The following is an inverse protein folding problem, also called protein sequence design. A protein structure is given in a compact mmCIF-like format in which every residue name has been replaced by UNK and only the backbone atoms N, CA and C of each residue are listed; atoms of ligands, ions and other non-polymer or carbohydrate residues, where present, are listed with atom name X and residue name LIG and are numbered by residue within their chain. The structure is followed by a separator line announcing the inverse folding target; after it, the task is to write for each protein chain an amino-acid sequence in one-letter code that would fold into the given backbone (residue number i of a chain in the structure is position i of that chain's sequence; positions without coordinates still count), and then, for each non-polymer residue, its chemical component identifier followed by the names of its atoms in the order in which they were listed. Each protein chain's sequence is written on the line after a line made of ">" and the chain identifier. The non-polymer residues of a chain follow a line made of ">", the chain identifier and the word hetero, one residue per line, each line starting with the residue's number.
data_IF_045110257386
#
_entry.id   IF_045110257386
#
_cell.length_a   1.000
_cell.length_b   1.000
_cell.length_c   1.000
_cell.angle_alpha   90.00
_cell.angle_beta   90.00
_cell.angle_gamma   90.00
#
_symmetry.space_group_name_H-M   'P 1'
#
loop_
_entity.id
_entity.type
_entity.pdbx_description
1 polymer ?
#
# COMPACT_ATOMS: atom_id res chain seq x y z
N UNK A 1 -7.43 40.58 -25.20
CA UNK A 1 -6.29 39.73 -25.35
C UNK A 1 -4.71 39.49 -24.92
N UNK A 2 -3.84 39.25 -24.13
CA UNK A 2 -2.37 39.20 -24.72
C UNK A 2 -2.01 37.85 -24.93
N UNK A 3 -1.35 38.20 -26.11
CA UNK A 3 -0.33 36.76 -27.16
C UNK A 3 1.16 36.21 -25.66
N UNK A 4 1.22 35.35 -25.86
CA UNK A 4 2.59 35.08 -24.91
C UNK A 4 3.39 34.76 -26.22
N UNK A 5 4.87 34.88 -25.71
CA UNK A 5 5.93 35.06 -26.64
C UNK A 5 6.56 33.43 -26.74
N UNK A 6 6.95 32.72 -27.77
CA UNK A 6 7.75 31.18 -27.61
C UNK A 6 8.57 30.92 -26.82
N UNK A 7 8.40 29.79 -26.78
CA UNK A 7 9.86 29.20 -25.25
C UNK A 7 11.00 28.84 -26.45
N UNK A 8 12.11 29.16 -25.99
CA UNK A 8 13.18 28.65 -26.34
C UNK A 8 13.39 27.19 -26.16
N UNK A 9 13.51 26.05 -26.85
CA UNK A 9 14.29 24.37 -27.05
C UNK A 9 15.23 24.35 -26.40
N UNK A 10 15.55 23.88 -25.62
CA UNK A 10 16.94 23.20 -25.33
C UNK A 10 16.98 21.96 -24.66
N UNK A 11 17.12 20.72 -25.70
CA UNK A 11 18.11 19.96 -26.09
C UNK A 11 18.51 18.78 -24.34
N UNK A 12 18.04 17.60 -24.71
CA UNK A 12 18.39 16.06 -24.63
C UNK A 12 19.01 15.83 -23.04
N UNK A 13 19.00 14.40 -23.23
CA UNK A 13 18.87 14.09 -21.69
C UNK A 13 20.37 13.78 -21.66
N UNK A 14 20.71 13.11 -20.27
CA UNK A 14 20.77 11.18 -19.71
C UNK A 14 20.42 11.14 -18.53
N UNK A 15 19.59 9.85 -19.01
CA UNK A 15 19.17 9.20 -16.93
C UNK A 15 18.71 7.87 -17.33
N UNK A 16 19.47 7.20 -17.61
CA UNK A 16 18.78 5.42 -17.83
C UNK A 16 19.28 5.20 -15.82
N UNK A 17 17.73 5.74 -15.20
CA UNK A 17 17.99 5.44 -13.71
C UNK A 17 17.47 3.89 -13.90
N UNK A 18 18.71 3.16 -12.98
CA UNK A 18 18.40 1.50 -12.88
C UNK A 18 17.25 1.49 -12.38
N UNK A 19 16.20 0.55 -13.00
CA UNK A 19 15.38 0.11 -11.58
C UNK A 19 15.61 -0.82 -10.59
N UNK A 20 15.67 -0.04 -9.17
CA UNK A 20 16.10 -0.99 -8.45
C UNK A 20 14.85 -2.13 -7.68
N UNK A 21 14.82 -3.05 -8.08
CA UNK A 21 13.90 -4.30 -7.52
C UNK A 21 14.66 -4.36 -6.92
N UNK A 22 13.91 -4.16 -5.19
CA UNK A 22 14.61 -5.12 -4.11
C UNK A 22 13.95 -6.12 -3.74
N UNK A 23 14.78 -7.08 -3.67
CA UNK A 23 15.00 -8.61 -3.80
C UNK A 23 15.24 -8.51 -2.13
N UNK A 24 13.88 -9.66 -1.79
CA UNK A 24 14.35 -10.14 -0.08
C UNK A 24 15.00 -11.45 -0.62
N UNK A 25 15.92 -11.46 0.47
CA UNK A 25 16.56 -12.60 0.41
C UNK A 25 15.67 -14.16 0.83
N UNK A 26 15.92 -14.92 -0.13
CA UNK A 26 15.58 -16.71 -0.59
C UNK A 26 14.23 -16.27 -1.55
N UNK A 27 14.03 -15.25 -2.33
CA UNK A 27 13.33 -15.36 -3.31
C UNK A 27 11.82 -15.62 -3.54
N UNK A 28 11.12 -15.44 -2.27
CA UNK A 28 9.91 -15.68 -2.27
C UNK A 28 8.77 -14.93 -1.99
N UNK A 29 9.59 -13.51 -2.07
CA UNK A 29 8.62 -12.31 -2.20
C UNK A 29 9.57 -11.15 -2.76
N UNK A 30 8.61 -10.61 -4.01
CA UNK A 30 8.82 -9.44 -4.67
C UNK A 30 8.23 -8.42 -4.36
N UNK A 31 8.74 -7.59 -3.53
CA UNK A 31 7.57 -5.77 -3.51
C UNK A 31 7.89 -5.25 -4.68
N UNK A 32 6.81 -4.84 -5.79
CA UNK A 32 7.14 -4.01 -6.82
C UNK A 32 7.07 -2.78 -5.95
N UNK A 33 7.82 -2.04 -5.83
CA UNK A 33 7.85 -0.68 -4.96
C UNK A 33 7.70 0.62 -6.58
N UNK A 34 7.90 0.43 -7.35
CA UNK A 34 7.76 1.82 -8.58
C UNK A 34 5.93 1.50 -8.74
N UNK A 35 5.43 0.83 -8.26
CA UNK A 35 3.49 0.15 -8.48
C UNK A 35 3.13 1.90 -8.34
N UNK A 36 3.03 2.25 -7.11
CA UNK A 36 2.64 3.56 -6.73
C UNK A 36 3.08 5.15 -7.84
N UNK A 37 4.58 4.74 -8.52
CA UNK A 37 4.60 5.49 -9.68
C UNK A 37 4.13 5.60 -11.11
N UNK A 38 3.87 3.98 -11.18
CA UNK A 38 3.26 3.81 -12.47
C UNK A 38 1.67 3.94 -12.44
N UNK A 39 0.94 3.53 -11.19
CA UNK A 39 -0.44 3.67 -10.64
C UNK A 39 -1.16 4.39 -9.83
N UNK A 40 -0.48 5.27 -9.59
CA UNK A 40 -0.93 6.14 -8.79
C UNK A 40 -1.13 5.68 -7.65
N UNK A 41 -1.11 4.76 -6.78
CA UNK A 41 -1.35 3.48 -5.65
C UNK A 41 -0.34 2.86 -5.24
N UNK A 42 -0.19 2.82 -3.97
CA UNK A 42 0.56 2.04 -3.34
C UNK A 42 0.33 0.30 -3.68
N UNK A 43 0.91 -0.69 -3.43
CA UNK A 43 0.72 -2.08 -3.60
C UNK A 43 0.08 -2.49 -2.49
N UNK A 44 -0.90 -3.25 -2.11
CA UNK A 44 -2.06 -3.66 -1.42
C UNK A 44 -0.80 -5.14 -1.58
N UNK A 45 -0.77 -5.68 -0.14
CA UNK A 45 -0.30 -7.16 0.05
C UNK A 45 -1.67 -8.00 0.77
N UNK A 46 -1.81 -9.08 -0.16
CA UNK A 46 -2.43 -10.05 0.26
C UNK A 46 -1.96 -11.45 1.15
N UNK A 47 -2.47 -11.36 2.56
CA UNK A 47 -2.21 -11.77 3.46
C UNK A 47 -2.68 -13.55 3.40
N UNK A 48 -3.95 -13.73 2.84
CA UNK A 48 -4.86 -14.90 2.58
C UNK A 48 -3.53 -16.28 2.03
N UNK A 49 -3.32 -17.03 2.91
CA UNK A 49 -2.29 -18.11 2.39
C UNK A 49 -0.99 -18.01 2.59
N UNK A 50 -0.57 -16.46 3.02
CA UNK A 50 1.00 -16.54 3.44
C UNK A 50 0.92 -17.17 5.02
N UNK A 51 2.42 -17.75 4.90
CA UNK A 51 2.30 -17.65 6.80
C UNK A 51 2.93 -16.34 7.15
N UNK A 52 2.72 -17.21 8.52
CA UNK A 52 3.18 -15.50 9.74
C UNK A 52 4.24 -15.11 9.55
N UNK A 53 5.22 -16.62 9.30
CA UNK A 53 7.28 -16.06 8.85
C UNK A 53 7.53 -14.83 7.69
N UNK A 54 6.13 -15.39 6.67
CA UNK A 54 6.85 -14.71 5.52
C UNK A 54 5.95 -13.04 4.99
N UNK A 55 5.10 -13.20 6.71
CA UNK A 55 4.36 -11.86 6.46
C UNK A 55 5.36 -10.46 7.63
N UNK A 56 5.79 -11.60 8.11
CA UNK A 56 7.17 -10.94 9.24
C UNK A 56 8.61 -10.19 8.44
N UNK A 57 8.52 -11.27 7.43
CA UNK A 57 9.75 -11.21 6.19
C UNK A 57 9.38 -9.75 5.84
N UNK A 58 7.97 -9.86 4.93
CA UNK A 58 8.03 -8.54 4.47
C UNK A 58 7.37 -7.40 5.30
N UNK A 59 6.90 -7.61 6.26
CA UNK A 59 6.42 -6.42 7.45
C UNK A 59 7.85 -5.29 7.61
N UNK A 60 9.42 -6.27 7.74
CA UNK A 60 10.25 -5.86 7.72
C UNK A 60 10.69 -5.11 6.54
N UNK A 61 10.53 -5.43 5.43
CA UNK A 61 11.37 -4.52 4.32
C UNK A 61 10.53 -3.46 4.19
N UNK A 62 8.88 -3.67 4.41
CA UNK A 62 8.30 -2.47 4.20
C UNK A 62 8.34 -1.40 5.24
N UNK A 63 8.85 -2.16 6.16
CA UNK A 63 9.58 -1.08 7.37
C UNK A 63 10.69 -0.07 6.72
N UNK A 64 11.03 -0.34 6.09
CA UNK A 64 12.48 0.53 5.46
C UNK A 64 12.19 1.43 4.33
N UNK A 65 10.67 1.18 4.17
CA UNK A 65 9.76 2.35 3.41
C UNK A 65 8.60 2.85 3.43
N UNK A 66 9.11 3.78 4.73
CA UNK A 66 7.95 4.13 5.91
C UNK A 66 7.17 5.54 5.15
N UNK A 67 7.74 5.90 3.87
CA UNK A 67 7.01 7.05 3.23
C UNK A 67 6.32 6.38 2.13
N UNK A 68 5.86 5.33 1.86
CA UNK A 68 5.02 4.54 1.22
C UNK A 68 4.16 3.93 1.75
N UNK A 69 2.62 4.30 1.52
CA UNK A 69 1.42 3.32 2.22
C UNK A 69 1.62 2.02 1.72
N UNK A 70 1.27 1.29 2.28
CA UNK A 70 1.22 -0.70 2.35
C UNK A 70 -0.25 -0.94 3.17
N UNK A 71 -1.18 -1.52 2.47
CA UNK A 71 -2.07 -2.21 2.45
C UNK A 71 -2.11 -3.52 3.13
N UNK A 72 -2.04 -4.53 3.97
CA UNK A 72 -2.33 -5.72 4.35
C UNK A 72 -3.61 -6.39 4.31
N UNK A 73 -3.81 -6.84 3.47
CA UNK A 73 -5.59 -6.91 3.22
C UNK A 73 -5.65 -8.66 3.70
N UNK A 74 -7.08 -8.86 4.18
CA UNK A 74 -6.99 -10.28 4.68
C UNK A 74 -5.98 -11.13 5.49
N UNK A 75 -5.61 -10.15 6.49
CA UNK A 75 -5.05 -10.26 7.43
C UNK A 75 -6.15 -10.70 8.41
N UNK A 76 -6.11 -12.01 8.74
CA UNK A 76 -6.61 -12.56 9.64
C UNK A 76 -5.98 -12.21 11.35
N UNK A 77 -6.03 -12.56 12.84
CA UNK A 77 -5.74 -12.09 13.90
C UNK A 77 -4.57 -12.79 13.68
N UNK A 78 -3.63 -13.96 13.37
CA UNK A 78 -2.57 -14.41 13.54
C UNK A 78 -1.68 -14.12 12.59
N UNK A 79 -1.95 -13.57 11.63
CA UNK A 79 -1.28 -12.81 10.47
C UNK A 79 -1.09 -11.35 10.52
N UNK A 80 -2.22 -10.79 10.95
CA UNK A 80 -2.01 -9.20 11.50
C UNK A 80 -1.23 -9.22 13.10
N UNK A 81 -0.68 -9.91 14.03
CA UNK A 81 -0.06 -9.77 14.58
C UNK A 81 1.29 -10.36 14.55
N UNK A 82 1.28 -10.70 13.31
CA UNK A 82 3.07 -11.69 12.76
C UNK A 82 3.33 -10.07 12.44
N UNK A 83 2.63 -9.09 11.38
CA UNK A 83 2.76 -7.45 10.84
C UNK A 83 2.95 -7.01 12.05
N UNK A 84 1.86 -6.60 13.41
CA UNK A 84 2.13 -5.91 14.20
C UNK A 84 3.60 -5.96 14.88
N UNK A 85 4.16 -7.51 15.07
CA UNK A 85 5.28 -7.36 15.72
C UNK A 85 6.53 -6.84 14.86
N UNK A 86 6.52 -6.43 13.35
CA UNK A 86 7.42 -5.94 12.80
C UNK A 86 7.39 -4.48 12.94
N UNK A 87 5.95 -4.05 12.67
CA UNK A 87 4.75 -2.49 12.45
C UNK A 87 4.64 -2.73 13.95
N UNK A 88 4.67 -2.23 15.04
CA UNK A 88 3.74 -1.70 16.22
C UNK A 88 3.14 -0.87 16.29
N UNK A 89 3.20 0.46 15.35
CA UNK A 89 2.34 1.64 14.86
C UNK A 89 1.72 1.22 13.99
N UNK A 90 1.32 0.09 13.60
CA UNK A 90 0.74 0.13 12.55
C UNK A 90 -0.84 0.22 12.35
N UNK A 91 -1.78 0.55 11.75
CA UNK A 91 -3.47 0.16 12.33
C UNK A 91 -4.00 -0.89 11.51
N UNK A 92 -4.56 -1.41 12.80
CA UNK A 92 -5.08 -2.75 12.66
C UNK A 92 -6.32 -2.83 12.40
N UNK A 93 -7.74 -3.23 11.34
CA UNK A 93 -9.19 -2.83 11.96
C UNK A 93 -9.31 -4.85 11.62
N UNK A 94 -9.89 -4.86 12.72
CA UNK A 94 -10.25 -7.02 13.10
C UNK A 94 -11.32 -7.34 12.32
N UNK A 95 -12.31 -6.64 12.10
CA UNK A 95 -13.30 -6.94 11.14
C UNK A 95 -13.03 -6.93 9.91
N UNK A 96 -12.51 -5.32 9.30
CA UNK A 96 -12.36 -4.97 7.72
C UNK A 96 -10.67 -6.48 7.70
N UNK A 97 -10.58 -7.14 8.61
CA UNK A 97 -8.92 -8.16 8.61
C UNK A 97 -7.66 -7.24 7.90
N UNK A 98 -7.80 -5.71 7.65
CA UNK A 98 -6.74 -5.15 6.84
C UNK A 98 -5.85 -4.36 8.08
N UNK A 99 -4.41 -4.53 7.66
CA UNK A 99 -3.24 -3.42 8.28
C UNK A 99 -2.63 -2.72 7.55
N UNK A 100 -3.04 -1.73 8.31
CA UNK A 100 -2.17 -0.33 6.96
C UNK A 100 -1.15 0.33 7.48
N UNK A 101 0.16 0.20 7.30
CA UNK A 101 1.78 1.10 7.37
C UNK A 101 1.83 2.04 6.41
N UNK A 102 2.57 3.17 7.00
CA UNK A 102 2.20 3.85 8.40
C UNK A 102 0.48 4.15 8.16
N UNK A 103 0.19 4.29 9.21
CA UNK A 103 -1.10 4.34 9.98
C UNK A 103 -2.34 5.43 9.48
N UNK A 104 -1.28 6.47 8.97
CA UNK A 104 -1.99 7.54 8.32
C UNK A 104 -3.03 7.43 7.18
N UNK A 105 -4.46 8.26 7.55
CA UNK A 105 -5.10 8.06 6.76
C UNK A 105 -4.88 9.08 5.55
N UNK A 106 -5.11 9.12 4.51
CA UNK A 106 -4.87 10.38 3.47
C UNK A 106 -6.07 11.51 3.67
N UNK A 107 -6.06 12.67 3.42
CA UNK A 107 -7.14 13.47 3.09
C UNK A 107 -7.86 13.55 2.07
N UNK A 108 -9.26 13.27 2.52
CA UNK A 108 -10.39 12.84 1.83
C UNK A 108 -10.03 13.62 0.51
N UNK A 109 -10.54 13.09 -0.53
CA UNK A 109 -10.51 13.78 -1.96
C UNK A 109 -11.74 13.24 -2.36
N UNK A 110 -12.46 14.26 -3.10
CA UNK A 110 -13.81 14.16 -4.18
C UNK A 110 -15.17 14.69 -3.27
N UNK A 111 -15.76 14.03 -3.86
CA UNK A 111 -17.37 14.10 -3.11
C UNK A 111 -17.75 13.11 -1.60
N UNK A 112 -18.78 13.20 -1.39
CA UNK A 112 -18.98 12.12 -0.37
C UNK A 112 -19.65 10.51 -1.13
N UNK A 113 -19.21 9.52 -0.41
CA UNK A 113 -19.47 8.66 -1.05
C UNK A 113 -20.03 7.17 0.40
N UNK A 114 -21.00 6.80 -0.12
CA UNK A 114 -22.00 6.02 1.09
C UNK A 114 -21.14 4.48 0.48
N UNK A 115 -20.80 3.80 1.32
CA UNK A 115 -20.40 2.65 1.53
C UNK A 115 -21.57 1.89 2.32
N UNK A 116 -22.52 0.99 1.47
CA UNK A 116 -23.44 0.03 2.30
C UNK A 116 -23.32 -1.16 2.19
N UNK A 117 -23.86 -2.19 3.02
CA UNK A 117 -23.96 -3.78 3.17
C UNK A 117 -25.15 -4.16 3.44
N UNK A 118 -25.86 -5.01 2.72
CA UNK A 118 -27.23 -5.60 3.31
C UNK A 118 -26.85 -6.99 4.37
N UNK A 119 -25.74 -7.72 4.53
CA UNK A 119 -25.61 -9.07 5.32
C UNK A 119 -24.40 -8.55 6.39
N UNK A 120 -24.50 -9.17 7.40
CA UNK A 120 -23.18 -9.10 8.11
C UNK A 120 -21.74 -10.24 7.86
N UNK A 121 -22.36 -10.99 6.70
CA UNK A 121 -21.39 -11.65 6.06
C UNK A 121 -20.54 -10.34 5.34
N UNK A 122 -21.07 -9.58 4.74
CA UNK A 122 -20.56 -8.24 3.85
C UNK A 122 -19.66 -7.40 4.48
N UNK A 123 -19.97 -7.19 6.05
CA UNK A 123 -18.93 -6.15 6.74
C UNK A 123 -17.79 -6.18 6.83
N UNK A 124 -17.24 -7.51 6.13
CA UNK A 124 -15.22 -7.11 6.38
C UNK A 124 -14.92 -6.60 5.24
N UNK A 125 -15.68 -6.57 3.90
CA UNK A 125 -15.97 -6.06 2.96
C UNK A 125 -16.35 -4.63 2.47
N UNK A 126 -16.97 -4.01 3.42
CA UNK A 126 -17.52 -2.92 3.33
C UNK A 126 -16.77 -2.22 4.44
N UNK A 127 -16.26 -2.62 5.11
CA UNK A 127 -15.31 -1.90 5.97
C UNK A 127 -14.07 -1.48 5.53
N UNK A 128 -13.59 -3.06 4.53
CA UNK A 128 -12.22 -2.41 4.12
C UNK A 128 -12.34 -1.26 2.86
N UNK A 129 -13.60 -1.33 2.15
CA UNK A 129 -13.69 -0.70 1.33
C UNK A 129 -13.95 1.01 1.96
N UNK A 130 -14.76 1.16 3.37
CA UNK A 130 -14.38 2.30 4.08
C UNK A 130 -13.13 2.87 4.07
N UNK A 131 -12.55 1.68 4.68
CA UNK A 131 -10.87 1.91 5.07
C UNK A 131 -10.59 2.57 3.60
N UNK A 132 -10.23 2.12 2.41
CA UNK A 132 -9.33 2.88 0.85
C UNK A 132 -10.11 2.94 0.51
#
# INVERSE_FOLDING_TARGET
>A
MPTPTPRPGGQSAPGTTASSRTQASDGVVQLDLDRAQRRGYPEAIYCEGKSPADLRTIAALVREHPQMPHLFTRADCERAEAVLTELPDAAYDPVARLVAWPPQVPEPAGEKVVVACAGTSDLPVAREALLT
#
